data_IF_759444250426
#
_entry.id   IF_759444250426
#
_cell.length_a   1.000
_cell.length_b   1.000
_cell.length_c   1.000
_cell.angle_alpha   90.00
_cell.angle_beta   90.00
_cell.angle_gamma   90.00
#
_symmetry.space_group_name_H-M   'P 1'
#
loop_
_entity.id
_entity.type
_entity.pdbx_description
1 polymer ?
#
# COMPACT_ATOMS: atom_id res chain seq x y z
N UNK A 1 11.52 22.01 30.38
CA UNK A 1 12.41 21.38 29.46
C UNK A 1 11.97 20.32 29.85
N UNK A 2 10.76 19.63 29.22
CA UNK A 2 10.27 18.26 29.38
C UNK A 2 10.72 17.35 28.16
N UNK A 3 11.21 16.18 28.86
CA UNK A 3 11.94 15.35 27.90
C UNK A 3 10.83 14.52 27.96
N UNK A 4 9.94 14.18 26.75
CA UNK A 4 9.04 12.85 26.77
C UNK A 4 9.70 11.95 25.92
N UNK A 5 10.12 11.25 26.69
CA UNK A 5 10.78 10.15 26.36
C UNK A 5 9.84 9.40 25.41
N UNK A 6 10.10 9.15 23.77
CA UNK A 6 9.78 8.33 22.81
C UNK A 6 9.91 7.36 23.71
N UNK A 7 8.39 6.44 23.97
CA UNK A 7 8.61 4.95 24.63
C UNK A 7 8.92 3.96 23.13
N UNK A 8 10.36 3.71 22.47
CA UNK A 8 10.36 2.98 21.94
C UNK A 8 9.46 1.64 22.48
N UNK A 9 8.88 0.97 20.67
CA UNK A 9 8.01 0.03 21.11
C UNK A 9 9.12 -1.12 20.35
N UNK A 10 9.40 -1.62 21.45
CA UNK A 10 10.57 -2.96 21.43
C UNK A 10 10.26 -3.48 20.21
N UNK A 11 9.53 -3.60 19.29
CA UNK A 11 10.01 -4.37 17.99
C UNK A 11 9.30 -6.14 18.88
N UNK A 12 8.72 -6.46 19.35
CA UNK A 12 8.64 -7.81 20.10
C UNK A 12 6.76 -8.06 19.81
N UNK A 13 6.51 -9.27 18.92
CA UNK A 13 5.02 -9.53 18.72
C UNK A 13 4.28 -9.52 20.35
N UNK A 14 3.38 -9.96 20.25
CA UNK A 14 1.95 -9.96 21.39
C UNK A 14 2.77 -11.08 22.57
N UNK A 15 3.64 -12.08 21.90
CA UNK A 15 4.43 -13.13 22.35
C UNK A 15 5.78 -12.61 23.14
N UNK A 16 5.93 -12.00 22.77
CA UNK A 16 7.11 -11.03 23.56
C UNK A 16 8.49 -11.47 23.21
N UNK A 17 8.55 -12.06 21.69
CA UNK A 17 9.68 -12.06 20.79
C UNK A 17 9.94 -11.12 19.65
N UNK A 18 10.58 -11.14 19.01
CA UNK A 18 11.00 -10.64 17.92
C UNK A 18 9.70 -10.89 16.94
N UNK A 19 9.32 -10.23 15.85
CA UNK A 19 8.47 -10.92 15.12
C UNK A 19 8.97 -12.23 13.91
N UNK A 20 10.52 -12.19 13.72
CA UNK A 20 11.52 -12.78 13.15
C UNK A 20 11.53 -13.84 13.71
N UNK A 21 11.45 -13.68 15.32
CA UNK A 21 12.03 -15.27 15.93
C UNK A 21 11.33 -15.62 16.42
N UNK A 22 9.90 -15.43 16.66
CA UNK A 22 8.51 -16.61 16.99
C UNK A 22 8.38 -17.31 16.50
N UNK A 23 8.69 -18.50 16.77
CA UNK A 23 7.75 -19.54 16.14
C UNK A 23 6.42 -19.54 16.06
N UNK A 24 5.35 -19.54 17.05
CA UNK A 24 4.00 -18.90 16.61
C UNK A 24 3.63 -18.15 15.57
N UNK A 25 4.18 -17.02 15.67
CA UNK A 25 4.37 -15.81 14.29
C UNK A 25 4.68 -16.65 12.95
N UNK A 26 5.75 -17.64 13.36
CA UNK A 26 6.12 -18.15 11.85
C UNK A 26 5.15 -19.08 11.20
N UNK A 27 4.71 -19.81 12.29
CA UNK A 27 3.49 -20.99 12.02
C UNK A 27 2.13 -20.28 11.65
N UNK A 28 1.74 -19.46 12.31
CA UNK A 28 0.66 -18.38 11.85
C UNK A 28 0.82 -17.53 10.30
N UNK A 29 1.59 -17.10 10.09
CA UNK A 29 1.93 -16.81 8.79
C UNK A 29 2.50 -17.64 7.56
N UNK A 30 3.09 -18.76 7.84
CA UNK A 30 3.05 -19.87 6.89
C UNK A 30 1.38 -20.42 7.05
N UNK A 31 0.87 -20.43 7.60
CA UNK A 31 -0.47 -21.09 7.23
C UNK A 31 -1.60 -19.95 6.19
N UNK A 32 -1.26 -18.53 6.43
CA UNK A 32 -1.42 -18.03 5.86
C UNK A 32 -0.87 -17.23 4.13
N UNK A 33 -0.33 -18.08 4.19
CA UNK A 33 0.81 -18.44 2.82
C UNK A 33 -0.36 -18.98 2.16
N UNK A 34 -0.38 -20.57 2.42
CA UNK A 34 -1.02 -21.34 2.26
C UNK A 34 -2.14 -21.09 1.67
N UNK A 35 -3.15 -20.41 2.58
CA UNK A 35 -4.49 -19.86 2.38
C UNK A 35 -4.25 -18.71 0.92
N UNK A 36 -3.66 -18.07 1.41
CA UNK A 36 -3.61 -17.33 0.43
C UNK A 36 -2.94 -17.34 -1.13
N UNK A 37 -2.23 -18.32 -1.09
CA UNK A 37 -1.82 -19.00 -2.32
C UNK A 37 -2.26 -19.74 -3.10
N UNK A 38 -3.67 -20.22 -2.25
CA UNK A 38 -4.84 -20.99 -2.88
C UNK A 38 -5.89 -20.08 -3.48
N UNK A 39 -5.93 -18.63 -2.69
CA UNK A 39 -6.92 -17.70 -3.30
C UNK A 39 -6.32 -17.14 -4.50
N UNK A 40 -4.98 -16.46 -4.28
CA UNK A 40 -4.46 -16.39 -5.56
C UNK A 40 -4.20 -17.47 -6.96
N UNK A 41 -4.56 -18.93 -6.63
CA UNK A 41 -4.65 -19.78 -7.36
C UNK A 41 -5.53 -19.50 -8.35
N UNK A 42 -7.09 -19.05 -7.73
CA UNK A 42 -8.36 -19.20 -8.63
C UNK A 42 -8.59 -17.50 -8.78
N UNK A 43 -8.14 -16.53 -8.08
CA UNK A 43 -7.76 -15.33 -8.97
C UNK A 43 -6.66 -14.77 -9.71
N UNK A 44 -5.98 -15.38 -10.14
CA UNK A 44 -5.08 -15.20 -10.96
C UNK A 44 -5.50 -16.49 -12.20
N UNK A 45 -6.32 -17.26 -11.73
CA UNK A 45 -7.01 -18.38 -12.91
C UNK A 45 -4.94 -19.14 -13.40
N UNK A 46 -4.34 -19.66 -12.01
CA UNK A 46 -3.29 -20.17 -12.46
C UNK A 46 -3.59 -21.69 -13.19
N UNK A 47 -3.22 -22.10 -14.39
CA UNK A 47 -3.27 -23.56 -14.98
C UNK A 47 -2.37 -24.42 -14.07
N UNK A 48 -1.19 -24.31 -13.48
CA UNK A 48 -0.23 -25.43 -12.85
C UNK A 48 -0.19 -24.46 -11.70
N UNK A 49 0.28 -25.64 -10.83
CA UNK A 49 0.85 -25.38 -9.32
C UNK A 49 2.51 -24.66 -9.03
N UNK A 50 3.03 -25.14 -10.65
CA UNK A 50 4.28 -24.45 -10.67
C UNK A 50 4.37 -22.22 -10.96
N UNK A 51 3.01 -22.55 -11.87
CA UNK A 51 2.75 -20.89 -11.51
C UNK A 51 2.75 -20.36 -10.20
N UNK A 52 1.93 -21.04 -9.44
CA UNK A 52 1.75 -21.12 -8.06
C UNK A 52 2.96 -20.49 -7.34
N UNK A 53 3.88 -21.87 -7.03
CA UNK A 53 5.32 -21.52 -6.48
C UNK A 53 5.93 -20.53 -6.89
N UNK A 54 5.99 -19.87 -8.10
CA UNK A 54 6.82 -18.56 -8.74
C UNK A 54 6.37 -17.61 -7.80
N UNK A 55 4.57 -17.50 -7.37
CA UNK A 55 4.95 -16.17 -6.02
C UNK A 55 5.40 -16.16 -5.33
N UNK A 56 6.36 -14.91 -4.96
CA UNK A 56 6.97 -14.99 -3.37
C UNK A 56 5.98 -14.27 -2.60
N UNK A 57 6.18 -14.50 -1.55
CA UNK A 57 5.28 -13.56 -0.22
C UNK A 57 6.20 -13.27 0.35
N UNK A 58 6.41 -11.63 0.62
CA UNK A 58 7.33 -11.17 1.68
C UNK A 58 6.08 -10.29 2.89
N UNK A 59 6.85 -10.15 3.81
CA UNK A 59 5.77 -9.41 4.93
C UNK A 59 6.28 -7.57 4.78
N UNK A 60 5.09 -7.02 5.36
CA UNK A 60 5.41 -5.99 5.09
C UNK A 60 6.57 -5.09 5.91
N UNK A 61 7.08 -6.27 7.33
CA UNK A 61 7.82 -5.61 7.86
C UNK A 61 9.39 -6.40 7.87
N UNK A 62 9.08 -7.11 6.97
CA UNK A 62 10.42 -7.97 5.99
C UNK A 62 10.58 -7.01 4.30
N UNK A 63 10.20 -6.13 4.45
CA UNK A 63 10.60 -5.45 3.22
C UNK A 63 11.98 -4.86 2.80
N UNK A 64 12.43 -4.98 1.65
CA UNK A 64 13.89 -4.91 1.45
C UNK A 64 13.64 -3.24 1.57
N UNK A 65 14.81 -2.68 2.55
CA UNK A 65 15.00 -1.63 2.59
C UNK A 65 14.35 -0.58 2.10
N UNK A 66 14.86 -0.28 0.58
CA UNK A 66 14.09 0.78 -0.39
C UNK A 66 12.30 1.15 -0.16
N UNK A 67 12.46 -0.15 -0.25
CA UNK A 67 10.34 -0.54 -0.07
C UNK A 67 10.13 -0.50 1.61
N UNK A 68 10.87 -0.78 2.49
CA UNK A 68 10.68 -0.62 3.91
C UNK A 68 10.56 0.99 4.25
N UNK A 69 10.88 1.72 3.70
CA UNK A 69 10.01 3.25 3.98
C UNK A 69 8.67 3.49 3.83
N UNK A 70 8.64 2.62 3.16
CA UNK A 70 6.99 3.16 2.54
C UNK A 70 6.10 2.94 3.76
N UNK A 71 6.57 1.38 4.41
CA UNK A 71 5.99 0.39 5.60
C UNK A 71 6.08 1.52 6.53
N UNK A 72 7.63 2.02 6.98
CA UNK A 72 7.90 2.68 7.91
C UNK A 72 6.79 4.45 8.32
N UNK A 73 6.67 4.94 7.17
CA UNK A 73 5.91 5.43 6.69
C UNK A 73 4.73 5.57 7.71
N UNK A 74 3.55 4.60 7.57
CA UNK A 74 2.67 4.63 8.33
C UNK A 74 2.39 4.73 9.20
N UNK A 75 3.70 4.51 10.16
CA UNK A 75 3.97 3.79 11.81
C UNK A 75 3.31 3.24 11.80
N UNK A 76 2.48 1.83 11.67
CA UNK A 76 1.51 1.18 12.58
C UNK A 76 2.07 -0.05 12.45
N UNK A 77 1.90 -0.49 13.79
CA UNK A 77 2.64 -2.05 13.53
C UNK A 77 1.53 -2.89 13.60
N UNK A 78 0.55 -2.85 13.15
CA UNK A 78 -0.85 -3.70 12.93
C UNK A 78 -0.25 -4.13 11.48
N UNK A 79 0.54 -3.34 10.64
CA UNK A 79 0.59 -3.53 9.35
C UNK A 79 1.85 -4.83 9.23
N UNK A 80 2.37 -5.15 10.21
CA UNK A 80 3.51 -5.70 10.19
C UNK A 80 4.00 -7.37 9.63
N UNK A 81 2.76 -7.68 9.77
CA UNK A 81 1.89 -9.18 8.68
C UNK A 81 1.39 -9.02 7.95
N UNK A 82 0.61 -7.92 7.06
CA UNK A 82 0.58 -7.71 6.02
C UNK A 82 1.90 -8.39 5.07
N UNK A 83 0.88 -9.55 3.98
CA UNK A 83 1.45 -10.16 3.29
C UNK A 83 1.77 -9.49 1.59
N UNK A 84 2.83 -9.09 1.07
CA UNK A 84 3.09 -8.78 -0.49
C UNK A 84 3.19 -10.25 -0.99
N UNK A 85 2.44 -10.35 -2.20
CA UNK A 85 2.88 -11.07 -3.17
C UNK A 85 3.14 -10.52 -4.49
N UNK A 86 4.70 -11.07 -4.52
CA UNK A 86 5.35 -10.26 -5.65
C UNK A 86 5.29 -11.87 -6.88
N UNK A 87 4.11 -10.91 -7.69
CA UNK A 87 3.55 -12.28 -9.00
C UNK A 87 4.50 -11.98 -10.10
N UNK A 88 4.70 -12.86 -10.96
CA UNK A 88 5.78 -12.28 -12.02
C UNK A 88 5.08 -11.91 -13.25
N UNK A 89 5.54 -10.88 -13.36
CA UNK A 89 5.10 -10.46 -14.81
C UNK A 89 3.89 -10.98 -16.18
N UNK A 90 4.12 -11.90 -16.34
CA UNK A 90 3.31 -12.73 -17.11
C UNK A 90 2.05 -13.40 -16.34
N UNK A 91 2.46 -13.41 -15.37
CA UNK A 91 1.36 -13.87 -14.50
C UNK A 91 0.02 -12.50 -14.07
N UNK A 92 0.49 -11.29 -14.29
CA UNK A 92 -0.18 -10.14 -13.68
C UNK A 92 -1.05 -9.72 -14.74
N UNK A 93 -2.38 -9.96 -14.04
CA UNK A 93 -3.72 -9.39 -15.23
C UNK A 93 -4.49 -8.81 -15.37
N UNK A 94 -4.01 -7.33 -14.43
CA UNK A 94 -4.42 -6.21 -13.88
C UNK A 94 -4.20 -4.84 -14.56
N UNK A 95 -3.63 -5.64 -16.11
CA UNK A 95 -3.46 -4.46 -16.78
C UNK A 95 -2.10 -3.10 -16.42
N UNK A 96 -2.38 -2.10 -16.56
CA UNK A 96 -1.30 -1.00 -16.33
C UNK A 96 -1.08 -0.76 -14.68
N UNK A 97 -2.44 -0.84 -13.90
CA UNK A 97 -1.66 -0.52 -12.49
C UNK A 97 -0.80 -1.86 -11.84
N UNK A 98 0.29 -1.30 -11.05
CA UNK A 98 1.22 -2.38 -10.56
C UNK A 98 0.80 -2.72 -9.81
N UNK A 99 0.11 -2.79 -8.71
CA UNK A 99 -0.47 -3.17 -7.36
C UNK A 99 -1.86 -3.20 -7.33
N UNK A 100 -2.38 -3.96 -6.43
CA UNK A 100 -3.68 -4.07 -5.54
C UNK A 100 -3.73 -4.59 -4.36
N UNK A 101 -4.56 -3.97 -3.08
CA UNK A 101 -4.70 -5.03 -1.96
C UNK A 101 -5.86 -5.54 -2.00
N UNK A 102 -6.09 -7.18 -1.23
CA UNK A 102 -7.00 -7.06 -0.38
C UNK A 102 -6.65 -7.16 0.87
N UNK A 103 -7.29 -5.45 1.27
CA UNK A 103 -6.82 -5.71 2.64
C UNK A 103 -7.63 -6.13 3.81
N UNK A 104 -8.88 -6.87 3.05
CA UNK A 104 -9.33 -7.88 4.48
C UNK A 104 -8.62 -9.26 4.43
N UNK A 105 -8.36 -9.41 3.39
CA UNK A 105 -6.92 -11.16 3.82
C UNK A 105 -5.75 -10.63 4.39
N UNK A 106 -5.39 -8.93 4.49
CA UNK A 106 -3.85 -8.79 4.56
C UNK A 106 -3.02 -9.08 3.66
N UNK A 107 -3.53 -8.85 2.33
CA UNK A 107 -2.75 -9.67 1.44
C UNK A 107 -2.35 -8.04 0.26
N UNK A 108 -1.46 -7.92 -0.10
CA UNK A 108 -1.06 -6.81 -1.35
C UNK A 108 -0.50 -7.51 -2.77
N UNK A 109 -1.27 -7.39 -3.81
CA UNK A 109 -0.74 -7.84 -5.13
C UNK A 109 0.32 -6.70 -5.88
N UNK A 110 1.81 -7.66 -6.42
CA UNK A 110 2.63 -6.49 -6.31
C UNK A 110 2.76 -7.05 -7.81
N UNK A 111 3.38 -6.22 -8.62
CA UNK A 111 3.21 -6.80 -10.36
C UNK A 111 5.49 -6.95 -10.05
N UNK A 112 6.00 -8.10 -10.52
CA UNK A 112 7.66 -8.38 -9.76
C UNK A 112 8.18 -7.61 -10.53
N UNK A 113 8.42 -6.92 -11.59
CA UNK A 113 9.04 -6.10 -12.31
C UNK A 113 8.90 -4.43 -11.48
N UNK A 114 7.93 -4.08 -11.11
CA UNK A 114 8.06 -3.41 -10.27
C UNK A 114 7.88 -3.10 -8.89
N UNK A 115 8.23 -4.08 -8.36
CA UNK A 115 8.85 -4.42 -6.98
C UNK A 115 10.39 -4.37 -6.65
N UNK A 116 10.53 -5.25 -7.44
CA UNK A 116 12.05 -5.87 -7.76
C UNK A 116 12.90 -5.05 -8.58
N UNK A 117 12.58 -3.87 -9.40
CA UNK A 117 12.95 -3.24 -10.55
C UNK A 117 12.99 -3.44 -11.66
N UNK A 118 12.31 -2.19 -12.91
CA UNK A 118 12.38 -3.14 -14.19
C UNK A 118 13.79 -2.65 -14.85
N UNK A 119 13.81 -3.98 -15.59
CA UNK A 119 15.03 -3.99 -17.00
C UNK A 119 15.79 -2.37 -16.67
N UNK A 120 16.91 -2.46 -16.42
CA UNK A 120 17.40 -0.96 -16.72
C UNK A 120 16.81 -0.12 -16.26
N UNK A 121 16.38 0.05 -15.19
CA UNK A 121 15.55 1.34 -14.23
C UNK A 121 15.58 0.32 -13.00
N UNK A 122 16.71 0.76 -11.96
CA UNK A 122 17.02 0.64 -10.53
C UNK A 122 16.19 0.99 -9.46
N UNK A 123 14.80 1.80 -10.16
CA UNK A 123 13.82 2.51 -8.94
C UNK A 123 13.04 1.31 -9.12
N UNK A 124 12.74 1.49 -7.67
CA UNK A 124 11.28 0.48 -7.62
C UNK A 124 10.48 1.41 -6.79
N UNK A 125 9.00 1.40 -7.72
CA UNK A 125 8.21 1.83 -6.63
C UNK A 125 7.97 3.56 -6.84
N UNK A 126 8.44 3.92 -7.58
CA UNK A 126 8.94 5.54 -7.90
C UNK A 126 7.33 6.00 -7.48
N UNK A 127 6.09 5.80 -8.05
CA UNK A 127 4.90 6.18 -6.95
C UNK A 127 4.47 5.65 -5.94
N UNK A 128 4.89 5.37 -5.50
CA UNK A 128 4.59 4.92 -4.26
C UNK A 128 3.79 3.85 -4.15
N UNK A 129 3.37 3.08 -4.64
CA UNK A 129 2.59 1.92 -4.89
C UNK A 129 1.83 1.06 -3.54
N UNK A 130 3.38 0.92 -2.97
CA UNK A 130 2.71 0.39 -2.23
C UNK A 130 2.82 0.75 -0.46
N UNK A 131 2.73 2.28 -0.49
CA UNK A 131 2.47 2.92 0.81
C UNK A 131 0.43 2.65 0.12
N UNK A 132 0.23 3.27 -0.74
CA UNK A 132 -1.55 3.68 -1.23
C UNK A 132 -1.69 2.20 -0.44
N UNK A 133 -1.32 0.69 -1.19
CA UNK A 133 -1.65 -0.76 -0.95
C UNK A 133 -1.92 -0.52 1.07
N UNK A 134 -0.80 -0.24 1.22
CA UNK A 134 -0.75 -0.12 3.17
C UNK A 134 -1.77 0.55 3.68
N UNK A 135 -1.44 1.79 3.21
CA UNK A 135 -3.35 2.69 3.57
C UNK A 135 -4.42 1.98 3.51
N UNK A 136 -4.82 1.46 2.52
CA UNK A 136 -5.47 0.46 2.40
C UNK A 136 -6.05 -0.73 3.59
N UNK A 137 -5.07 -1.42 3.84
CA UNK A 137 -4.73 -2.46 4.83
C UNK A 137 -4.49 -1.46 5.99
N UNK A 138 -4.48 -0.20 6.62
CA UNK A 138 -4.60 0.23 7.76
C UNK A 138 -5.95 0.61 7.74
N UNK A 139 -6.30 1.51 6.84
CA UNK A 139 -7.68 1.67 6.89
C UNK A 139 -8.69 0.46 7.05
N UNK A 140 -8.63 -0.40 6.62
CA UNK A 140 -9.36 -1.98 7.10
C UNK A 140 -9.00 -2.17 8.36
N UNK A 141 -8.03 -2.15 8.50
CA UNK A 141 -7.62 -3.11 10.34
C UNK A 141 -8.19 -1.84 11.11
N UNK A 142 -8.76 -0.37 10.65
CA UNK A 142 -9.13 0.84 12.31
C UNK A 142 -10.65 0.81 11.87
N UNK A 143 -11.22 0.72 10.62
CA UNK A 143 -12.42 0.94 10.74
C UNK A 143 -13.16 -0.56 10.04
N UNK A 144 -13.07 -1.92 10.63
CA UNK A 144 -12.90 -3.09 10.08
C UNK A 144 -14.71 -2.95 9.87
N UNK A 145 -15.31 -2.63 10.05
CA UNK A 145 -17.04 -2.60 10.30
C UNK A 145 -17.50 -1.49 9.10
N UNK A 146 -16.91 -0.37 9.15
CA UNK A 146 -17.18 0.52 8.18
C UNK A 146 -16.59 0.61 6.64
N UNK A 147 -15.09 -0.23 6.57
CA UNK A 147 -14.62 -0.24 5.26
C UNK A 147 -15.78 -0.66 4.06
N UNK A 148 -16.37 -1.58 4.20
CA UNK A 148 -16.86 -2.13 2.67
C UNK A 148 -17.95 -0.29 2.88
N UNK A 149 -18.90 -0.06 3.76
CA UNK A 149 -19.54 1.03 3.45
C UNK A 149 -18.80 2.11 3.16
N UNK A 150 -17.16 2.65 3.55
CA UNK A 150 -16.66 3.71 2.95
C UNK A 150 -16.05 3.41 1.66
N UNK A 151 -15.68 2.28 0.97
CA UNK A 151 -15.61 1.73 -0.30
C UNK A 151 -16.77 2.13 -1.32
N UNK A 152 -17.65 2.51 -1.02
CA UNK A 152 -19.15 2.97 -1.50
C UNK A 152 -19.47 4.19 -1.37
N UNK A 153 -19.15 4.61 -0.35
CA UNK A 153 -19.65 6.07 0.13
C UNK A 153 -18.39 7.17 -0.68
N UNK A 154 -18.90 8.27 -1.36
CA UNK A 154 -18.32 9.01 -1.62
C UNK A 154 -17.79 9.83 -1.64
N UNK A 155 -15.98 10.25 -1.48
CA UNK A 155 -15.19 11.18 -0.85
C UNK A 155 -15.73 12.49 -1.02
N UNK A 156 -16.12 13.09 -2.47
CA UNK A 156 -16.52 14.55 -2.67
C UNK A 156 -18.06 14.36 -3.43
N UNK A 157 -18.86 14.47 -3.05
CA UNK A 157 -19.94 14.76 -3.47
C UNK A 157 -20.40 15.61 -4.80
N UNK A 158 -19.10 15.97 -5.04
CA UNK A 158 -19.74 17.18 -6.64
C UNK A 158 -18.22 16.79 -7.34
N UNK A 159 -17.82 15.69 -6.97
CA UNK A 159 -17.31 14.94 -8.51
C UNK A 159 -18.01 13.95 -8.53
N UNK A 160 -18.02 13.07 -10.04
CA UNK A 160 -18.71 12.52 -10.73
C UNK A 160 -18.50 11.06 -10.42
N UNK A 161 -19.41 9.77 -10.12
CA UNK A 161 -18.90 8.96 -10.20
C UNK A 161 -18.26 7.47 -11.10
N UNK A 162 -18.57 7.93 -12.27
CA UNK A 162 -17.61 7.68 -13.14
C UNK A 162 -16.09 8.09 -13.13
N UNK A 163 -15.47 9.22 -12.42
CA UNK A 163 -14.52 9.39 -12.06
C UNK A 163 -13.72 8.54 -10.73
N UNK A 164 -12.74 8.10 -11.40
CA UNK A 164 -11.98 6.91 -11.02
C UNK A 164 -11.71 6.74 -9.51
N UNK A 165 -12.08 5.45 -8.86
CA UNK A 165 -13.03 5.88 -7.84
C UNK A 165 -12.81 6.56 -6.70
N UNK A 166 -14.25 8.07 -6.96
CA UNK A 166 -14.33 8.56 -5.80
C UNK A 166 -14.64 8.21 -4.53
N UNK A 167 -14.03 7.44 -3.80
CA UNK A 167 -14.51 7.16 -2.43
C UNK A 167 -13.74 7.14 -1.18
N UNK A 168 -14.24 7.21 -0.25
CA UNK A 168 -13.27 7.47 1.13
C UNK A 168 -12.30 6.30 1.30
N UNK A 169 -12.31 5.23 0.93
CA UNK A 169 -11.52 4.11 1.04
C UNK A 169 -10.38 4.48 -0.30
N UNK A 170 -10.45 5.00 -1.28
CA UNK A 170 -9.49 5.90 -2.30
C UNK A 170 -8.42 6.77 -1.93
N UNK A 171 -9.41 7.80 -1.57
CA UNK A 171 -9.11 9.04 -0.29
C UNK A 171 -8.33 9.03 0.55
N UNK A 172 -8.29 8.24 1.37
CA UNK A 172 -7.54 7.94 2.53
C UNK A 172 -5.97 7.67 1.77
N UNK A 173 -6.05 6.53 1.04
CA UNK A 173 -5.12 6.08 0.27
C UNK A 173 -3.81 6.54 -0.43
N UNK A 174 -4.45 7.60 -1.25
CA UNK A 174 -4.14 8.71 -2.06
C UNK A 174 -3.38 9.54 -0.78
N UNK A 175 -4.40 10.23 -0.38
CA UNK A 175 -3.88 11.39 0.90
C UNK A 175 -2.75 10.81 1.42
N UNK A 176 -1.95 9.31 1.52
CA UNK A 176 -1.05 8.75 2.62
C UNK A 176 0.00 8.42 1.56
N UNK A 177 -0.10 8.12 0.51
CA UNK A 177 0.60 7.92 -1.14
C UNK A 177 1.46 9.45 -0.97
N UNK A 178 0.40 10.58 -1.13
CA UNK A 178 1.06 11.45 -1.44
C UNK A 178 1.97 12.66 -0.70
N UNK A 179 1.40 12.57 0.51
CA UNK A 179 2.05 12.78 1.75
C UNK A 179 3.64 11.49 2.01
N UNK A 180 3.38 10.85 2.32
CA UNK A 180 4.65 9.86 1.51
C UNK A 180 5.65 10.59 0.80
N UNK A 181 5.35 10.66 -0.65
CA UNK A 181 5.86 11.37 -2.25
C UNK A 181 6.14 12.80 -1.47
N UNK A 182 5.52 13.74 -1.00
CA UNK A 182 5.62 14.86 -0.23
C UNK A 182 6.94 15.13 0.55
N UNK A 183 6.88 14.06 1.42
CA UNK A 183 7.97 14.03 2.20
C UNK A 183 9.37 13.21 1.80
N UNK A 184 9.27 13.04 1.00
CA UNK A 184 10.92 12.12 0.14
C UNK A 184 10.94 13.55 -0.95
N UNK A 185 10.04 14.73 -0.59
CA UNK A 185 10.83 16.19 -1.36
C UNK A 185 10.23 16.25 -2.64
N UNK A 186 9.51 15.38 -3.37
CA UNK A 186 8.58 15.00 -4.52
C UNK A 186 8.12 16.83 -4.79
N UNK A 187 7.84 16.83 -5.54
CA UNK A 187 6.47 18.42 -5.60
C UNK A 187 5.70 17.53 -5.77
N UNK A 188 4.45 18.34 -6.48
CA UNK A 188 2.60 18.34 -6.81
C UNK A 188 2.97 17.90 -8.19
N UNK A 189 4.03 18.74 -9.28
CA UNK A 189 3.82 18.78 -10.18
C UNK A 189 4.42 17.31 -10.92
N UNK A 190 5.66 16.67 -9.61
CA UNK A 190 6.13 15.50 -9.94
C UNK A 190 4.95 14.40 -9.83
N UNK A 191 4.64 14.34 -8.61
CA UNK A 191 3.43 13.05 -8.64
C UNK A 191 2.45 13.41 -9.73
N UNK A 192 1.89 14.40 -9.76
CA UNK A 192 1.20 14.22 -11.64
C UNK A 192 1.76 13.89 -12.61
N UNK A 193 2.83 13.84 -12.33
CA UNK A 193 3.80 13.08 -13.92
C UNK A 193 3.82 11.72 -13.52
N UNK A 194 4.19 11.19 -12.55
CA UNK A 194 3.89 9.73 -12.12
C UNK A 194 2.75 9.09 -12.63
N UNK A 195 1.43 10.14 -12.01
CA UNK A 195 0.39 9.30 -11.75
C UNK A 195 -0.35 9.54 -13.41
N UNK A 196 -0.17 10.09 -14.65
CA UNK A 196 -0.20 10.52 -16.23
C UNK A 196 -0.06 9.41 -16.70
N UNK A 197 0.83 8.27 -16.36
CA UNK A 197 1.27 7.04 -16.89
C UNK A 197 -0.18 6.07 -16.79
N UNK A 198 -0.72 6.30 -15.19
CA UNK A 198 -1.63 5.15 -15.26
C UNK A 198 -3.28 5.50 -14.98
N UNK A 199 -3.40 6.97 -14.78
CA UNK A 199 -4.41 7.47 -14.78
C UNK A 199 -5.15 8.40 -16.49
N UNK A 200 -6.45 8.65 -16.66
CA UNK A 200 -6.89 9.54 -17.86
C UNK A 200 -6.94 10.74 -17.25
N UNK A 201 -6.98 11.99 -17.92
CA UNK A 201 -7.45 13.57 -17.58
C UNK A 201 -8.21 13.28 -16.49
N UNK A 202 -9.76 12.63 -16.80
CA UNK A 202 -10.89 12.82 -16.29
C UNK A 202 -10.57 12.58 -14.71
N UNK A 203 -9.71 11.37 -14.54
CA UNK A 203 -9.35 11.35 -12.93
C UNK A 203 -9.09 12.25 -12.03
N UNK A 204 -8.07 13.32 -12.90
CA UNK A 204 -6.96 14.32 -12.50
C UNK A 204 -7.85 14.96 -11.25
N UNK A 205 -9.61 15.27 -11.42
CA UNK A 205 -10.16 16.07 -10.58
C UNK A 205 -10.31 15.25 -9.20
N UNK A 206 -10.31 14.34 -8.97
CA UNK A 206 -9.78 13.66 -7.83
C UNK A 206 -8.95 14.04 -6.87
N UNK A 207 -8.05 13.56 -8.06
CA UNK A 207 -6.30 13.41 -7.34
C UNK A 207 -5.61 15.25 -7.04
N UNK A 208 -6.21 15.97 -7.88
CA UNK A 208 -6.05 17.23 -7.62
C UNK A 208 -6.40 17.91 -6.27
N UNK A 209 -7.81 17.79 -5.69
CA UNK A 209 -8.57 17.90 -4.59
C UNK A 209 -7.47 16.94 -3.70
N UNK A 210 -6.98 16.14 -3.69
CA UNK A 210 -5.97 15.16 -2.72
C UNK A 210 -5.24 16.34 -2.47
N UNK A 211 -3.95 16.27 -3.73
CA UNK A 211 -3.25 16.81 -3.82
C UNK A 211 -2.82 18.27 -2.75
N UNK A 212 -3.95 19.24 -3.36
CA UNK A 212 -4.43 20.52 -2.80
C UNK A 212 -3.96 20.99 -1.44
N UNK A 213 -4.89 19.49 -0.62
CA UNK A 213 -4.81 19.52 0.56
C UNK A 213 -3.67 18.86 0.84
N UNK A 214 -2.83 18.20 0.67
CA UNK A 214 -1.45 17.33 1.03
C UNK A 214 -0.47 19.10 1.22
N UNK A 215 -0.57 19.76 -0.16
CA UNK A 215 0.39 21.35 -0.53
C UNK A 215 -0.08 22.10 0.08
N UNK A 216 -1.55 22.48 0.11
CA UNK A 216 -2.05 23.49 0.42
C UNK A 216 -1.87 24.15 2.19
N UNK A 217 -2.16 22.55 2.51
CA UNK A 217 -1.89 22.64 4.49
C UNK A 217 -1.15 22.91 5.19
N UNK A 218 0.26 23.13 4.12
CA UNK A 218 1.05 23.16 4.49
C UNK A 218 1.57 25.07 5.02
N UNK A 219 0.93 25.40 4.43
CA UNK A 219 1.39 27.23 3.55
C UNK A 219 0.80 27.81 4.96
N UNK A 220 -0.05 27.72 5.59
CA UNK A 220 -1.16 27.95 6.44
C UNK A 220 -0.02 27.72 7.86
N UNK A 221 0.48 26.85 8.09
CA UNK A 221 1.56 26.61 9.35
C UNK A 221 2.94 27.25 9.09
N UNK A 222 3.78 27.67 8.16
CA UNK A 222 5.05 28.38 7.46
C UNK A 222 4.42 29.76 7.91
N UNK A 223 3.32 30.42 8.37
CA UNK A 223 2.57 31.61 8.08
C UNK A 223 2.13 31.76 9.73
N UNK A 224 2.69 31.16 10.78
CA UNK A 224 2.24 31.46 12.05
C UNK A 224 3.29 31.30 13.02
#
# INVERSE_FOLDING_TARGET
MNNEKVVETTGLCLHGNFSSSCSVCAAEVASSIEQLRAHLVEYLELKTPEEAERIKFVRALDLPAELGDQYHFLSDERLANVLVAVIPDELWVKGAQPSESSAERGLINVRAGYFEGEAGNSERDPSAWLTHELAHCQRYLEHREDYAQDSDTPAFDDIDVEVYPNNRVEEHAFNTQFAYLKSKGIEREGIVGLLKTHYKDKDFEFFDRILDRVYKGSELQSRL
#
